data_IF_033955271693
#
_entry.id   IF_033955271693
#
_cell.length_a   1.000
_cell.length_b   1.000
_cell.length_c   1.000
_cell.angle_alpha   90.00
_cell.angle_beta   90.00
_cell.angle_gamma   90.00
#
_symmetry.space_group_name_H-M   'P 1'
#
loop_
_entity.id
_entity.type
_entity.pdbx_description
1 polymer ?
#
# COMPACT_ATOMS: atom_id res chain seq x y z
N UNK A 1 3.87 11.79 -5.60
CA UNK A 1 4.43 11.11 -7.19
C UNK A 1 3.91 9.92 -7.42
N UNK A 2 3.84 8.85 -6.84
CA UNK A 2 2.72 7.90 -7.53
C UNK A 2 1.38 8.35 -8.08
N UNK A 3 0.95 9.49 -7.61
CA UNK A 3 -0.43 9.67 -8.24
C UNK A 3 -0.66 10.24 -9.50
N UNK A 4 0.19 11.11 -9.82
CA UNK A 4 0.52 11.72 -11.42
C UNK A 4 1.49 10.90 -12.56
N UNK A 5 1.60 10.08 -11.77
CA UNK A 5 2.47 8.60 -12.49
C UNK A 5 1.24 7.81 -12.87
N UNK A 6 0.31 7.26 -12.14
CA UNK A 6 -0.74 6.59 -12.33
C UNK A 6 -1.68 7.33 -13.51
N UNK A 7 -1.97 8.77 -13.27
CA UNK A 7 -2.72 9.69 -13.67
C UNK A 7 -2.01 10.03 -14.80
N UNK A 8 -1.00 10.05 -15.63
CA UNK A 8 -0.15 10.08 -16.79
C UNK A 8 -0.51 8.89 -17.47
N UNK A 9 0.19 7.86 -16.94
CA UNK A 9 0.46 6.64 -17.84
C UNK A 9 -1.04 5.89 -18.14
N UNK A 10 -2.33 5.91 -17.24
CA UNK A 10 -3.16 5.43 -17.48
C UNK A 10 -4.47 6.38 -18.73
N UNK A 11 -4.21 7.31 -18.14
CA UNK A 11 -5.37 8.47 -18.69
C UNK A 11 -5.22 8.56 -20.56
N UNK A 12 -4.05 8.48 -20.90
CA UNK A 12 -3.68 7.93 -22.71
C UNK A 12 -4.33 6.33 -22.72
N UNK A 13 -4.15 5.59 -22.23
CA UNK A 13 -4.95 4.23 -22.75
C UNK A 13 -6.23 4.40 -21.92
N UNK A 14 -6.58 4.64 -21.26
CA UNK A 14 -8.63 5.22 -20.64
C UNK A 14 -9.04 5.88 -21.52
N UNK A 15 -8.51 7.49 -22.11
CA UNK A 15 -9.12 8.08 -23.11
C UNK A 15 -8.64 8.13 -24.10
N UNK A 16 -7.79 7.79 -24.74
CA UNK A 16 -6.57 8.31 -25.78
C UNK A 16 -7.16 7.90 -27.55
N UNK A 17 -8.94 7.31 -27.05
CA UNK A 17 -9.51 6.87 -28.00
C UNK A 17 -10.63 7.01 -28.11
N UNK A 18 -10.90 8.68 -28.61
CA UNK A 18 -12.25 9.08 -28.11
C UNK A 18 -13.38 8.20 -28.88
N UNK A 19 -14.59 7.21 -28.74
CA UNK A 19 -14.94 6.70 -29.91
C UNK A 19 -14.54 5.20 -30.05
N UNK A 20 -13.63 4.71 -29.59
CA UNK A 20 -13.24 2.60 -28.94
C UNK A 20 -14.11 2.57 -27.93
N UNK A 21 -14.93 1.21 -28.69
CA UNK A 21 -15.07 0.00 -27.54
C UNK A 21 -15.11 0.24 -25.96
N UNK A 22 -15.71 0.22 -25.28
CA UNK A 22 -15.93 0.15 -23.55
C UNK A 22 -14.27 -1.41 -24.12
N UNK A 23 -13.13 -0.54 -23.01
CA UNK A 23 -12.18 -1.96 -22.63
C UNK A 23 -12.20 -1.91 -21.09
N UNK A 24 -11.67 -2.87 -20.48
CA UNK A 24 -11.44 -3.34 -19.50
C UNK A 24 -11.08 -2.59 -18.71
N UNK A 25 -9.61 -1.54 -19.48
CA UNK A 25 -8.96 -0.48 -18.82
C UNK A 25 -9.67 0.32 -18.31
N UNK A 26 -10.56 1.25 -19.60
CA UNK A 26 -11.51 2.49 -18.94
C UNK A 26 -12.59 2.05 -18.24
N UNK A 27 -13.04 1.18 -18.27
CA UNK A 27 -14.47 0.94 -17.24
C UNK A 27 -13.79 1.03 -15.82
N UNK A 28 -12.85 0.14 -15.85
CA UNK A 28 -12.00 -0.23 -14.30
C UNK A 28 -10.89 0.97 -13.72
N UNK A 29 -10.94 1.98 -14.67
CA UNK A 29 -9.88 3.02 -15.11
C UNK A 29 -9.06 3.52 -13.17
N UNK A 30 -10.29 3.66 -12.09
CA UNK A 30 -10.05 4.39 -11.22
C UNK A 30 -9.40 2.85 -10.44
N UNK A 31 -10.03 2.00 -10.40
CA UNK A 31 -9.06 0.90 -9.41
C UNK A 31 -7.55 0.46 -9.87
N UNK A 32 -8.09 0.48 -11.61
CA UNK A 32 -6.40 0.33 -11.95
C UNK A 32 -5.23 1.82 -11.57
N UNK A 33 -5.60 2.80 -11.18
CA UNK A 33 -4.97 4.00 -11.04
C UNK A 33 -4.49 3.90 -9.45
N UNK A 34 -5.83 3.32 -8.60
CA UNK A 34 -5.36 3.03 -7.34
C UNK A 34 -4.85 2.13 -6.48
N UNK A 35 -4.61 0.86 -7.29
CA UNK A 35 -3.78 0.25 -6.99
C UNK A 35 -2.45 0.07 -7.55
N UNK A 36 -1.94 0.62 -8.11
CA UNK A 36 -0.88 1.00 -8.98
C UNK A 36 -0.66 2.04 -8.08
N UNK A 37 -1.06 3.43 -7.78
CA UNK A 37 -0.50 4.31 -6.57
C UNK A 37 -0.19 3.59 -5.47
N UNK A 38 -0.79 2.24 -5.11
CA UNK A 38 -0.66 1.70 -3.37
C UNK A 38 1.02 0.71 -3.98
N UNK A 39 0.79 0.13 -5.12
CA UNK A 39 2.54 -0.57 -5.55
C UNK A 39 3.37 0.63 -5.53
N UNK A 40 3.74 1.39 -5.80
CA UNK A 40 4.17 2.81 -5.53
C UNK A 40 4.55 3.32 -3.90
N UNK A 41 3.89 3.90 -3.32
CA UNK A 41 3.76 4.17 -2.58
C UNK A 41 4.17 2.53 -1.38
N UNK A 42 4.44 1.29 -2.08
CA UNK A 42 4.01 0.26 -0.66
C UNK A 42 5.86 0.25 0.12
N UNK A 43 6.65 0.12 -1.14
CA UNK A 43 7.93 0.39 -0.27
C UNK A 43 8.38 0.79 0.42
N UNK A 44 7.85 2.36 1.00
CA UNK A 44 8.00 2.84 1.82
C UNK A 44 7.41 3.54 2.80
N UNK A 45 5.98 3.02 2.69
CA UNK A 45 4.72 3.20 3.36
C UNK A 45 4.57 2.03 4.25
N UNK A 46 4.36 0.87 3.83
CA UNK A 46 4.65 -0.64 4.10
C UNK A 46 5.63 -1.63 4.75
N UNK A 47 6.75 -1.38 3.39
CA UNK A 47 7.04 -2.51 3.90
C UNK A 47 8.82 -2.03 5.09
N UNK A 48 8.90 -0.85 5.09
CA UNK A 48 9.63 0.23 5.48
C UNK A 48 9.10 0.99 6.41
N UNK A 49 8.70 0.59 7.30
CA UNK A 49 7.68 1.94 7.65
C UNK A 49 8.50 2.63 8.93
N UNK A 50 9.89 2.38 9.47
CA UNK A 50 10.65 3.09 10.00
C UNK A 50 11.66 3.44 9.26
N UNK A 51 11.95 3.39 8.32
CA UNK A 51 12.83 3.31 7.35
C UNK A 51 13.37 5.01 7.13
N UNK A 52 12.44 6.31 7.16
CA UNK A 52 12.25 7.55 7.60
C UNK A 52 13.14 8.12 8.81
N UNK A 53 12.09 7.07 10.16
CA UNK A 53 13.23 7.58 11.28
C UNK A 53 14.05 7.41 11.59
N UNK A 54 14.57 6.61 11.12
CA UNK A 54 16.35 6.74 11.34
C UNK A 54 16.62 5.84 12.46
N UNK A 55 17.76 6.61 12.76
CA UNK A 55 18.67 6.83 14.46
C UNK A 55 16.96 7.17 15.79
N UNK A 56 16.16 8.00 15.23
CA UNK A 56 14.82 8.61 15.99
C UNK A 56 14.13 7.15 16.44
N UNK A 57 14.19 6.23 15.89
CA UNK A 57 13.33 4.88 16.07
C UNK A 57 13.88 4.32 17.63
N UNK A 58 15.05 4.69 18.06
CA UNK A 58 15.62 4.56 19.43
C UNK A 58 14.47 5.02 20.20
N UNK A 59 13.55 6.46 20.23
CA UNK A 59 12.80 7.23 21.10
C UNK A 59 11.65 5.80 21.35
N UNK A 60 10.76 5.12 20.21
CA UNK A 60 10.09 4.64 20.53
C UNK A 60 10.52 3.50 21.44
N UNK A 61 11.75 2.85 21.58
CA UNK A 61 12.09 2.09 22.77
C UNK A 61 12.40 2.12 23.82
N UNK A 62 12.89 3.54 24.32
CA UNK A 62 13.17 4.77 25.48
C UNK A 62 11.72 4.99 25.88
N UNK A 63 10.90 5.60 25.17
CA UNK A 63 9.48 5.72 25.82
C UNK A 63 8.74 4.52 26.26
N UNK A 64 7.86 4.95 27.50
CA UNK A 64 7.02 3.76 27.82
C UNK A 64 5.93 3.87 26.96
N UNK A 65 5.76 3.87 25.80
CA UNK A 65 5.06 3.21 24.89
C UNK A 65 4.96 1.64 24.71
N UNK A 66 3.75 1.22 24.62
CA UNK A 66 3.74 0.17 23.44
C UNK A 66 3.86 0.06 21.96
N UNK A 67 4.66 -0.92 21.78
CA UNK A 67 4.97 -1.06 20.26
C UNK A 67 4.45 -1.15 19.14
N UNK A 68 2.90 -1.84 19.75
CA UNK A 68 1.89 -1.75 19.19
C UNK A 68 1.37 -0.86 19.11
N UNK A 69 1.01 0.18 19.56
CA UNK A 69 0.40 1.28 19.42
C UNK A 69 1.20 2.32 18.91
N UNK A 70 3.03 2.24 18.57
CA UNK A 70 3.40 2.88 17.30
C UNK A 70 3.71 2.05 15.90
N UNK A 71 3.31 0.74 15.33
CA UNK A 71 3.35 0.18 14.66
C UNK A 71 1.50 0.60 14.16
N UNK A 72 0.60 0.75 14.94
CA UNK A 72 -0.70 1.15 14.57
C UNK A 72 -0.70 2.65 14.23
N UNK A 73 -0.23 3.47 14.94
CA UNK A 73 -0.42 4.84 14.48
C UNK A 73 0.38 4.60 13.04
N UNK A 74 1.68 3.95 12.84
CA UNK A 74 2.46 4.42 11.65
C UNK A 74 1.06 3.42 10.83
N UNK A 75 0.61 2.79 10.17
CA UNK A 75 -0.33 2.00 9.77
C UNK A 75 -1.27 2.86 9.66
N UNK A 76 -1.76 3.72 10.57
CA UNK A 76 -3.33 4.16 10.21
C UNK A 76 -2.95 5.91 9.33
N UNK A 77 -1.43 5.95 9.98
CA UNK A 77 -1.03 7.26 8.86
C UNK A 77 -0.84 6.73 7.55
N UNK A 78 -0.70 5.89 7.22
CA UNK A 78 -0.41 5.32 5.74
C UNK A 78 -1.46 5.07 5.04
N UNK A 79 -2.72 4.47 5.72
CA UNK A 79 -3.81 4.44 5.57
C UNK A 79 -4.55 5.43 5.25
N UNK A 80 -4.54 6.69 5.85
CA UNK A 80 -4.98 8.02 5.29
C UNK A 80 -4.18 8.10 4.25
N UNK A 81 -3.26 8.10 4.28
CA UNK A 81 -2.45 8.45 2.79
C UNK A 81 -2.84 8.17 1.42
N UNK A 82 -3.19 6.61 1.83
CA UNK A 82 -3.93 5.84 0.28
C UNK A 82 -4.88 6.58 0.01
N UNK A 83 -6.09 6.55 1.12
CA UNK A 83 -7.32 6.76 0.76
C UNK A 83 -7.18 8.01 0.35
N UNK A 84 -6.27 9.19 1.34
CA UNK A 84 -5.99 10.44 0.91
C UNK A 84 -6.23 10.44 -0.56
N UNK A 85 -5.13 9.62 -1.15
CA UNK A 85 -4.28 9.50 -2.47
C UNK A 85 -5.88 9.19 -3.34
N UNK A 86 -6.58 8.50 -3.60
CA UNK A 86 -7.49 8.23 -4.20
C UNK A 86 -9.03 8.71 -4.03
N UNK A 87 -9.24 9.76 -3.05
CA UNK A 87 -9.83 10.83 -3.23
C UNK A 87 -9.75 11.86 -4.19
N UNK A 88 -8.00 12.03 -3.58
CA UNK A 88 -7.55 13.38 -4.80
C UNK A 88 -7.29 12.76 -6.26
N UNK A 89 -7.16 11.51 -6.60
CA UNK A 89 -7.71 10.88 -7.83
C UNK A 89 -9.03 10.89 -7.94
N UNK A 90 -9.96 10.60 -7.48
CA UNK A 90 -11.57 10.75 -7.66
C UNK A 90 -11.88 11.68 -7.77
N UNK A 91 -11.40 13.02 -7.14
CA UNK A 91 -11.96 14.16 -7.47
C UNK A 91 -11.53 14.91 -8.61
N UNK A 92 -10.04 14.71 -9.08
CA UNK A 92 -9.15 15.74 -10.05
C UNK A 92 -10.31 15.01 -11.54
N UNK A 93 -10.62 13.62 -11.48
CA UNK A 93 -11.80 12.72 -12.27
C UNK A 93 -12.67 13.58 -12.29
N UNK A 94 -13.57 13.88 -11.41
CA UNK A 94 -14.62 14.44 -11.54
C UNK A 94 -14.61 16.03 -11.85
N UNK A 95 -13.48 16.10 -11.56
CA UNK A 95 -13.27 17.74 -12.22
C UNK A 95 -12.68 17.79 -13.68
N UNK A 96 -12.36 16.45 -14.32
CA UNK A 96 -12.28 16.54 -15.92
C UNK A 96 -13.04 15.95 -16.50
N UNK A 97 -14.43 15.81 -15.40
CA UNK A 97 -15.88 15.47 -16.38
C UNK A 97 -15.74 13.52 -16.62
N UNK A 98 -14.65 12.69 -16.46
CA UNK A 98 -14.69 11.77 -16.74
C UNK A 98 -15.69 10.79 -15.98
N UNK A 99 -15.94 9.64 -17.16
CA UNK A 99 -17.51 8.83 -16.87
C UNK A 99 -17.37 8.07 -15.14
N UNK A 100 -17.11 8.47 -14.26
CA UNK A 100 -17.52 7.88 -12.52
C UNK A 100 -19.01 7.94 -12.29
N UNK A 101 -18.86 7.20 -11.75
CA UNK A 101 -19.98 6.02 -11.18
C UNK A 101 -19.66 6.43 -9.38
N UNK A 102 -20.14 6.39 -8.58
CA UNK A 102 -20.38 6.20 -7.29
C UNK A 102 -20.30 4.41 -6.93
N UNK A 103 -20.60 3.67 -7.59
CA UNK A 103 -20.48 2.40 -7.48
C UNK A 103 -18.56 1.98 -7.88
N UNK A 104 -18.07 2.63 -8.92
CA UNK A 104 -16.75 2.46 -9.55
C UNK A 104 -16.38 3.35 -8.37
N UNK A 105 -16.38 4.49 -7.64
CA UNK A 105 -15.48 4.69 -6.31
C UNK A 105 -15.54 4.03 -5.59
N UNK A 106 -16.90 3.32 -4.99
CA UNK A 106 -16.84 2.49 -3.29
C UNK A 106 -15.85 1.06 -4.18
N UNK A 107 -16.33 0.95 -5.57
CA UNK A 107 -15.45 -0.58 -5.80
C UNK A 107 -13.56 -0.40 -5.86
N UNK A 108 -13.43 1.04 -6.02
CA UNK A 108 -11.83 1.20 -5.87
C UNK A 108 -11.10 1.66 -4.38
N UNK A 109 -12.57 1.63 -3.57
CA UNK A 109 -12.07 2.14 -2.11
C UNK A 109 -11.82 0.41 -1.51
N UNK A 110 -12.93 -0.14 -1.74
CA UNK A 110 -13.07 -1.60 -1.42
C UNK A 110 -12.07 -2.07 -1.79
N UNK A 111 -11.59 -2.23 -2.92
CA UNK A 111 -10.46 -2.83 -3.61
C UNK A 111 -9.28 -2.49 -2.74
N UNK A 112 -8.72 -1.26 -2.99
CA UNK A 112 -7.99 -0.77 -2.15
C UNK A 112 -7.98 -1.08 -0.43
N UNK A 113 -9.06 -1.20 0.03
CA UNK A 113 -8.87 -1.52 1.70
C UNK A 113 -8.34 -3.08 1.77
N UNK A 114 -9.11 -4.17 0.82
CA UNK A 114 -8.61 -5.14 1.06
C UNK A 114 -7.09 -5.52 1.31
N UNK A 115 -6.07 -4.74 -0.83
CA UNK A 115 -5.12 -4.78 -0.66
C UNK A 115 -4.63 -4.23 0.85
N UNK A 116 -4.26 -3.28 0.70
CA UNK A 116 -3.83 -2.50 2.19
C UNK A 116 -3.85 -3.59 3.69
N UNK A 117 -4.32 -4.25 3.66
CA UNK A 117 -4.80 -4.97 4.47
C UNK A 117 -4.04 -6.29 4.65
N UNK A 118 -4.04 -6.56 3.54
CA UNK A 118 -2.77 -7.63 3.20
C UNK A 118 -1.68 -7.26 3.37
N UNK A 119 -1.08 -6.13 2.89
CA UNK A 119 0.08 -5.63 2.21
C UNK A 119 0.76 -5.40 3.93
N UNK A 120 -0.13 -4.17 4.60
CA UNK A 120 0.72 -4.17 5.82
C UNK A 120 0.99 -5.35 6.78
N UNK A 121 -0.29 -6.27 6.75
CA UNK A 121 0.13 -7.46 7.48
C UNK A 121 1.29 -8.40 7.26
N UNK A 122 2.04 -8.02 5.75
CA UNK A 122 3.19 -8.91 5.59
C UNK A 122 4.27 -7.74 5.34
N UNK A 123 3.91 -6.04 5.77
CA UNK A 123 4.59 -5.00 5.62
C UNK A 123 5.22 -4.47 7.04
N UNK A 124 4.67 -4.98 7.87
CA UNK A 124 5.05 -4.73 8.73
C UNK A 124 6.17 -5.81 9.98
N UNK A 125 5.95 -7.28 9.39
CA UNK A 125 6.86 -8.04 9.95
C UNK A 125 8.21 -7.55 8.69
N UNK A 126 7.86 -7.19 7.16
CA UNK A 126 9.23 -7.02 6.78
C UNK A 126 10.17 -5.81 7.21
N UNK A 127 9.18 -4.86 7.69
CA UNK A 127 10.09 -3.47 8.38
C UNK A 127 10.80 -3.90 9.42
N UNK A 128 10.56 -5.07 9.97
CA UNK A 128 11.18 -5.36 11.37
C UNK A 128 11.92 -6.24 11.10
N UNK A 129 12.05 -7.56 9.96
CA UNK A 129 12.98 -8.49 9.69
C UNK A 129 14.19 -7.78 8.97
N UNK A 130 13.78 -6.79 7.92
CA UNK A 130 14.71 -6.24 7.11
C UNK A 130 14.47 -4.35 6.83
N UNK A 131 15.07 -4.08 7.94
CA UNK A 131 14.71 -2.54 8.39
C UNK A 131 16.15 -1.61 7.16
N UNK A 132 15.51 -0.60 6.88
CA UNK A 132 16.70 -0.26 5.96
C UNK A 132 16.25 1.71 5.99
N UNK A 133 17.63 2.30 6.35
CA UNK A 133 17.41 4.13 6.41
C UNK A 133 16.83 4.30 5.54
N UNK A 134 16.02 5.21 5.22
CA UNK A 134 15.66 5.97 3.92
C UNK A 134 16.36 7.40 3.71
N UNK A 135 17.04 8.38 3.12
CA UNK A 135 17.44 9.09 3.21
C UNK A 135 16.20 10.21 1.89
N UNK A 136 15.88 10.90 2.54
CA UNK A 136 14.92 12.04 1.88
C UNK A 136 15.89 13.27 1.01
N UNK A 137 16.63 13.12 1.05
CA UNK A 137 17.11 14.02 -0.12
C UNK A 137 17.68 13.08 -0.89
N UNK A 138 17.54 11.83 -0.94
CA UNK A 138 17.84 10.80 -2.22
C UNK A 138 16.35 10.48 -2.74
N UNK A 139 16.40 10.31 -4.34
CA UNK A 139 14.97 10.15 -4.40
C UNK A 139 14.76 8.66 -4.32
N UNK A 140 12.98 8.82 -3.89
CA UNK A 140 12.54 7.81 -3.05
C UNK A 140 12.98 5.82 -4.10
N UNK A 141 13.78 6.15 -4.78
CA UNK A 141 14.11 5.29 -5.77
C UNK A 141 15.38 4.93 -5.30
N UNK A 142 15.60 4.39 -3.54
CA UNK A 142 17.07 4.19 -3.17
C UNK A 142 16.37 2.64 -3.25
N UNK A 143 17.47 2.00 -3.89
CA UNK A 143 17.02 0.58 -4.99
C UNK A 143 16.92 -0.32 -3.36
N UNK A 144 15.47 -0.86 -3.81
CA UNK A 144 14.92 -2.04 -2.95
C UNK A 144 15.96 -3.17 -2.84
N UNK A 145 16.31 -3.41 -1.90
CA UNK A 145 17.64 -4.72 -2.11
C UNK A 145 17.32 -6.08 -2.71
N UNK A 146 17.49 -6.51 -3.96
CA UNK A 146 17.27 -7.54 -4.62
C UNK A 146 16.43 -8.45 -3.85
N UNK A 147 16.58 -8.75 -2.13
CA UNK A 147 15.84 -9.16 -0.99
C UNK A 147 13.92 -8.86 -1.17
N UNK A 148 14.35 -7.83 -0.72
CA UNK A 148 12.93 -6.77 -0.51
C UNK A 148 12.46 -7.02 -2.12
N UNK A 149 12.82 -6.78 -3.17
CA UNK A 149 12.01 -6.64 -4.83
C UNK A 149 11.62 -8.04 -5.03
N UNK A 150 12.39 -9.49 -4.77
CA UNK A 150 12.07 -10.67 -4.68
C UNK A 150 10.57 -11.08 -3.70
N UNK A 151 10.36 -10.54 -2.48
CA UNK A 151 9.47 -10.37 -2.07
C UNK A 151 8.38 -9.38 -2.12
N UNK A 152 8.51 -8.55 -2.58
CA UNK A 152 7.36 -8.03 -3.22
C UNK A 152 6.82 -8.47 -5.05
N UNK A 153 7.43 -9.11 -5.21
CA UNK A 153 7.55 -10.09 -6.16
C UNK A 153 6.20 -11.12 -6.31
N UNK A 154 6.38 -11.67 -4.81
CA UNK A 154 5.34 -12.71 -4.48
C UNK A 154 4.04 -12.29 -3.94
N UNK A 155 4.19 -11.01 -2.85
CA UNK A 155 3.22 -10.31 -1.86
C UNK A 155 2.11 -9.86 -2.39
N UNK A 156 2.58 -8.75 -3.32
CA UNK A 156 1.82 -8.04 -4.43
C UNK A 156 1.18 -9.02 -5.14
N UNK A 157 1.25 -9.55 -6.30
CA UNK A 157 0.30 -11.04 -6.54
C UNK A 157 -0.69 -11.69 -5.61
N UNK A 158 -0.10 -11.92 -4.37
CA UNK A 158 -1.09 -12.79 -3.72
C UNK A 158 -1.89 -12.04 -2.86
N UNK A 159 -1.97 -10.38 -2.71
CA UNK A 159 -2.44 -9.64 -2.07
C UNK A 159 -3.73 -9.57 -2.99
N UNK A 160 -3.07 -9.68 -4.52
CA UNK A 160 -4.21 -9.12 -5.82
C UNK A 160 -5.32 -10.57 -6.01
N UNK A 161 -4.58 -11.44 -5.00
CA UNK A 161 -5.64 -12.48 -5.18
C UNK A 161 -7.14 -12.58 -4.84
N UNK A 162 -7.76 -11.95 -3.45
CA UNK A 162 -8.93 -11.56 -3.74
C UNK A 162 -9.41 -10.59 -4.37
N UNK A 163 -8.64 -9.46 -5.02
CA UNK A 163 -9.64 -8.87 -6.12
C UNK A 163 -9.52 -9.67 -7.41
N UNK A 164 -8.61 -10.60 -7.87
CA UNK A 164 -9.02 -11.38 -9.10
C UNK A 164 -10.05 -12.13 -8.74
N UNK A 165 -10.61 -13.11 -7.50
CA UNK A 165 -11.34 -13.15 -7.71
C UNK A 165 -12.49 -12.78 -7.66
N UNK A 166 -12.66 -11.49 -6.72
CA UNK A 166 -13.92 -10.55 -6.86
C UNK A 166 -14.52 -10.49 -8.57
N UNK A 167 -13.41 -10.07 -9.68
CA UNK A 167 -13.59 -9.67 -10.99
C UNK A 167 -14.02 -11.14 -11.26
N UNK A 168 -13.52 -11.97 -11.26
CA UNK A 168 -13.97 -13.45 -11.64
C UNK A 168 -15.18 -13.83 -11.05
N UNK A 169 -15.74 -13.36 -9.62
CA UNK A 169 -17.43 -13.58 -9.40
C UNK A 169 -18.01 -12.83 -9.81
N UNK A 170 -17.91 -11.27 -10.07
CA UNK A 170 -18.10 -10.55 -11.00
C UNK A 170 -19.08 -10.77 -12.01
N UNK A 171 -17.83 -11.49 -12.96
CA UNK A 171 -17.99 -11.72 -14.60
C UNK A 171 -18.98 -13.36 -14.27
N UNK A 172 -18.86 -14.19 -13.41
CA UNK A 172 -19.73 -15.17 -13.57
C UNK A 172 -20.69 -15.21 -13.20
N UNK A 173 -21.39 -14.38 -12.26
CA UNK A 173 -22.84 -13.94 -11.81
C UNK A 173 -23.44 -12.78 -12.50
N UNK A 174 -22.50 -12.44 -13.34
CA UNK A 174 -22.63 -11.15 -14.14
C UNK A 174 -23.64 -9.96 -12.80
N UNK A 175 -23.11 -9.84 -11.58
CA UNK A 175 -23.37 -8.90 -10.69
C UNK A 175 -22.22 -8.44 -9.92
N UNK A 176 -22.60 -7.33 -9.76
CA UNK A 176 -22.04 -6.39 -8.89
C UNK A 176 -21.91 -6.14 -7.37
N UNK A 177 -22.57 -7.13 -6.96
CA UNK A 177 -23.06 -7.23 -5.71
C UNK A 177 -21.81 -8.88 -5.09
N UNK A 178 -21.89 -9.67 -6.56
CA UNK A 178 -21.01 -10.58 -6.12
C UNK A 178 -19.16 -10.28 -6.20
N UNK A 179 -19.18 -9.27 -6.60
CA UNK A 179 -18.01 -8.37 -6.86
C UNK A 179 -17.91 -7.97 -5.25
N UNK A 180 -18.86 -7.23 -4.52
CA UNK A 180 -18.79 -6.39 -3.07
C UNK A 180 -18.11 -7.84 -1.99
N UNK A 181 -19.39 -8.68 -2.78
CA UNK A 181 -19.35 -9.83 -1.42
C UNK A 181 -18.06 -10.60 -1.32
N UNK A 182 -17.48 -11.02 -2.46
CA UNK A 182 -15.82 -11.56 -2.11
C UNK A 182 -15.12 -10.30 -1.31
N UNK A 183 -15.02 -9.15 -1.73
CA UNK A 183 -14.35 -8.33 -1.38
C UNK A 183 -14.50 -7.97 0.05
N UNK A 184 -15.29 -8.54 0.55
CA UNK A 184 -16.07 -8.40 1.85
C UNK A 184 -15.43 -9.48 2.87
N UNK A 185 -15.63 -10.63 1.98
CA UNK A 185 -14.66 -12.04 2.69
C UNK A 185 -13.56 -12.05 2.82
N UNK A 186 -13.15 -11.09 1.55
CA UNK A 186 -11.48 -10.88 1.71
C UNK A 186 -11.26 -9.57 2.65
N UNK A 187 -11.52 -8.93 3.19
CA UNK A 187 -11.69 -7.77 4.02
C UNK A 187 -11.53 -8.18 5.41
N UNK A 188 -12.52 -9.63 5.49
CA UNK A 188 -12.57 -10.24 6.73
C UNK A 188 -11.73 -11.05 7.66
N UNK A 189 -10.65 -11.49 6.20
CA UNK A 189 -9.55 -12.48 6.26
C UNK A 189 -8.18 -11.41 6.58
N UNK A 190 -8.28 -10.59 5.51
CA UNK A 190 -7.40 -9.58 5.79
C UNK A 190 -7.40 -8.69 7.28
N UNK A 191 -8.23 -8.58 8.10
CA UNK A 191 -8.18 -7.71 9.02
C UNK A 191 -7.38 -9.16 10.22
N UNK A 192 -7.87 -10.39 9.66
CA UNK A 192 -7.53 -11.59 10.62
C UNK A 192 -6.40 -11.38 10.36
N UNK A 193 -5.58 -12.05 9.39
CA UNK A 193 -4.09 -11.68 8.86
C UNK A 193 -3.48 -11.01 9.72
N UNK A 194 -4.58 -9.66 9.16
CA UNK A 194 -3.54 -8.17 10.03
C UNK A 194 -3.16 -8.56 11.38
N UNK A 195 -4.77 -8.94 12.53
CA UNK A 195 -4.69 -8.82 13.53
C UNK A 195 -3.24 -9.89 14.36
N UNK A 196 -3.02 -10.78 13.53
CA UNK A 196 -2.15 -12.49 13.77
C UNK A 196 -0.90 -11.46 13.74
N UNK A 197 -0.78 -10.55 12.28
CA UNK A 197 0.46 -10.42 11.81
C UNK A 197 1.49 -8.97 12.83
N UNK A 198 0.28 -8.70 13.45
CA UNK A 198 0.29 -7.10 14.57
C UNK A 198 0.88 -8.03 15.61
N UNK A 199 0.38 -9.15 15.97
CA UNK A 199 1.15 -9.92 17.34
C UNK A 199 2.48 -10.45 17.11
N UNK A 200 2.83 -10.56 16.10
CA UNK A 200 3.52 -11.48 15.89
C UNK A 200 5.25 -10.31 15.37
N UNK A 201 4.82 -8.99 14.71
CA UNK A 201 5.53 -7.72 14.62
C UNK A 201 5.86 -7.42 15.75
N UNK A 202 4.95 -6.67 16.94
CA UNK A 202 5.06 -6.46 18.14
C UNK A 202 6.18 -7.26 18.93
N UNK A 203 6.58 -8.75 18.61
CA UNK A 203 7.44 -9.70 19.84
C UNK A 203 8.54 -9.65 19.08
N UNK A 204 8.40 -9.43 17.31
CA UNK A 204 9.58 -9.55 16.33
C UNK A 204 10.31 -7.94 17.11
N UNK A 205 9.56 -6.87 16.84
CA UNK A 205 10.29 -5.55 17.08
C UNK A 205 11.05 -5.57 18.70
N UNK A 206 10.57 -6.56 19.60
CA UNK A 206 11.15 -6.31 20.96
C UNK A 206 12.33 -7.44 20.88
N UNK A 207 12.31 -8.66 20.11
CA UNK A 207 13.33 -9.29 20.50
C UNK A 207 14.61 -9.22 19.00
N UNK A 208 14.30 -7.99 18.01
CA UNK A 208 15.36 -7.80 17.32
C UNK A 208 15.63 -6.31 17.83
N UNK A 209 15.23 -5.49 18.75
CA UNK A 209 15.55 -4.56 19.53
C UNK A 209 16.69 -3.99 18.78
N UNK A 210 18.22 -4.30 19.05
CA UNK A 210 19.29 -3.40 19.14
C UNK A 210 19.64 -3.84 17.57
N UNK A 211 19.22 -4.73 16.84
CA UNK A 211 19.66 -4.78 14.93
C UNK A 211 19.11 -3.97 14.31
N UNK A 212 17.20 -3.49 14.63
CA UNK A 212 17.06 -2.61 14.33
C UNK A 212 17.74 -1.17 14.22
N UNK A 213 17.53 -0.79 15.57
CA UNK A 213 18.19 0.38 15.89
C UNK A 213 19.61 0.47 15.43
N UNK A 214 20.91 -0.78 15.25
CA UNK A 214 21.65 -0.53 14.55
C UNK A 214 21.62 -0.26 12.90
N UNK A 215 20.71 -1.00 12.26
CA UNK A 215 20.54 -1.05 11.12
C UNK A 215 20.07 0.40 10.40
N UNK A 216 19.12 1.07 10.95
CA UNK A 216 18.56 2.49 10.53
C UNK A 216 19.62 3.12 11.44
N UNK A 217 20.53 3.40 12.11
CA UNK A 217 21.62 4.44 12.40
C UNK A 217 22.88 4.15 10.90
N UNK A 218 22.52 3.01 10.50
CA UNK A 218 23.71 3.15 10.01
C UNK A 218 23.54 3.80 8.23
N UNK A 219 24.34 4.90 8.02
CA UNK A 219 24.65 6.15 7.26
C UNK A 219 24.13 7.32 8.05
N UNK A 220 24.02 8.05 9.26
CA UNK A 220 24.40 8.78 9.67
C UNK A 220 25.81 9.05 9.70
N UNK A 221 26.45 9.23 8.70
CA UNK A 221 27.65 9.88 8.85
C UNK A 221 27.57 11.62 9.11
N UNK A 222 28.10 12.53 9.53
CA UNK A 222 28.61 14.04 9.13
C UNK A 222 27.62 14.35 7.94
N UNK A 223 26.86 15.37 8.19
CA UNK A 223 26.13 15.93 6.65
C UNK A 223 27.55 16.84 6.28
N UNK A 224 27.87 16.07 5.25
CA UNK A 224 28.37 17.12 4.12
C UNK A 224 27.82 17.80 3.63
N UNK A 225 27.73 19.14 4.06
CA UNK A 225 27.62 20.42 3.57
C UNK A 225 27.91 20.70 2.68
#
# INVERSE_FOLDING_TARGET
MGFSFGLLIWAPMAFGRAGARSNLISDNYLTFVSVYALLLLSDVLFWNCFGFDRSAVQAYFLAPLKMSTVLLGKNVAAICLIFLEITGVSVVCALLRLPLSGLKILEAFSITCVVTLLILSIGNLSSLYNPRPVNPSKSFRTAAGGRTQAMLMVAFPLALLPVALAFLARYAFDSEWALFGVLFVGAALGAVVYAYSMSAAVQAAEDRKERIITALSQGEGPIET
#
